data_IF_978556574634
#
_entry.id   IF_978556574634
#
_cell.length_a   1.000
_cell.length_b   1.000
_cell.length_c   1.000
_cell.angle_alpha   90.00
_cell.angle_beta   90.00
_cell.angle_gamma   90.00
#
_symmetry.space_group_name_H-M   'P 1'
#
loop_
_entity.id
_entity.type
_entity.pdbx_description
1 polymer ?
#
# COMPACT_ATOMS: atom_id res chain seq x y z
N UNK A 1 0.57 -25.74 5.83
CA UNK A 1 0.06 -25.77 4.62
C UNK A 1 -1.62 -25.72 5.50
N UNK A 2 -1.88 -26.10 5.91
CA UNK A 2 -3.08 -26.29 6.55
C UNK A 2 -3.43 -25.11 7.81
N UNK A 3 -2.43 -24.76 8.39
CA UNK A 3 -2.57 -23.79 9.38
C UNK A 3 -2.35 -22.20 8.42
N UNK A 4 -1.89 -21.77 7.31
CA UNK A 4 -1.99 -21.02 6.10
C UNK A 4 -3.21 -20.74 6.05
N UNK A 5 -3.96 -21.77 5.41
CA UNK A 5 -5.32 -21.98 5.05
C UNK A 5 -5.87 -21.22 5.97
N UNK A 6 -5.89 -21.91 7.11
CA UNK A 6 -7.11 -21.45 8.31
C UNK A 6 -6.91 -19.91 8.80
N UNK A 7 -5.35 -19.63 8.32
CA UNK A 7 -5.25 -18.50 9.01
C UNK A 7 -5.88 -17.46 7.30
N UNK A 8 -5.83 -17.61 6.34
CA UNK A 8 -6.88 -16.98 5.29
C UNK A 8 -7.97 -17.38 5.72
N UNK A 9 -8.59 -18.06 6.04
CA UNK A 9 -10.09 -18.51 6.44
C UNK A 9 -10.43 -17.62 7.91
N UNK A 10 -9.66 -16.98 8.79
CA UNK A 10 -10.07 -16.50 9.85
C UNK A 10 -9.89 -14.74 10.01
N UNK A 11 -10.58 -13.80 10.09
CA UNK A 11 -10.26 -12.33 10.61
C UNK A 11 -9.19 -12.36 11.77
N UNK A 12 -8.17 -11.58 11.28
CA UNK A 12 -7.37 -11.03 12.29
C UNK A 12 -8.71 -10.49 13.05
N UNK A 13 -7.27 -10.44 14.40
CA UNK A 13 -7.84 -9.23 16.05
C UNK A 13 -7.76 -7.91 15.49
N UNK A 14 -8.45 -7.05 15.64
CA UNK A 14 -8.54 -5.73 15.01
C UNK A 14 -7.02 -4.93 15.61
N UNK A 15 -6.56 -5.30 16.56
CA UNK A 15 -5.07 -5.00 16.79
C UNK A 15 -4.29 -5.29 15.94
N UNK A 16 -4.22 -6.62 15.47
CA UNK A 16 -3.32 -7.11 14.58
C UNK A 16 -3.60 -6.64 13.19
N UNK A 17 -4.37 -6.13 12.60
CA UNK A 17 -5.18 -5.53 11.35
C UNK A 17 -4.31 -3.97 11.73
N UNK A 18 -4.65 -3.40 12.83
CA UNK A 18 -3.75 -2.10 13.06
C UNK A 18 -2.37 -2.05 12.79
N UNK A 19 -1.39 -2.78 13.68
CA UNK A 19 -0.01 -3.42 13.74
C UNK A 19 -0.05 -3.17 11.78
N UNK A 20 -0.49 -4.47 11.56
CA UNK A 20 0.04 -4.87 10.21
C UNK A 20 -0.28 -3.57 9.40
N UNK A 21 -1.01 -2.26 9.35
CA UNK A 21 -1.09 -1.31 8.70
C UNK A 21 -0.38 -0.43 8.82
N UNK A 22 0.36 -0.14 10.20
CA UNK A 22 0.82 0.89 10.73
C UNK A 22 2.83 0.25 10.44
N UNK A 23 3.04 -1.30 10.23
CA UNK A 23 4.17 -1.31 10.11
C UNK A 23 4.46 -1.65 8.64
N UNK A 24 3.22 -1.81 7.77
CA UNK A 24 3.17 -1.46 6.48
C UNK A 24 3.20 -0.25 5.59
N UNK A 25 2.46 0.62 6.12
CA UNK A 25 2.80 1.86 5.61
C UNK A 25 4.60 2.64 6.12
N UNK A 26 4.84 1.94 7.13
CA UNK A 26 6.30 2.92 8.00
C UNK A 26 7.22 1.97 7.07
N UNK A 27 7.16 0.70 6.88
CA UNK A 27 7.88 -0.26 5.61
C UNK A 27 8.00 0.66 4.42
N UNK A 28 6.92 0.81 3.54
CA UNK A 28 6.63 1.64 2.47
C UNK A 28 7.17 2.99 2.31
N UNK A 29 6.80 3.43 3.16
CA UNK A 29 8.36 4.98 3.05
C UNK A 29 9.35 4.75 3.64
N UNK A 30 9.90 4.15 4.32
CA UNK A 30 11.32 3.61 4.96
C UNK A 30 12.15 3.51 3.58
N UNK A 31 11.83 2.16 3.37
CA UNK A 31 11.96 1.57 1.52
C UNK A 31 12.13 2.73 0.52
N UNK A 32 10.86 2.78 0.11
CA UNK A 32 10.52 3.95 -1.08
C UNK A 32 11.67 5.01 -0.80
N UNK A 33 11.81 5.55 0.49
CA UNK A 33 12.20 6.89 0.56
C UNK A 33 14.33 6.55 0.11
N UNK A 34 14.45 5.79 1.30
CA UNK A 34 15.81 4.89 1.11
C UNK A 34 16.28 4.45 -0.47
N UNK A 35 15.77 4.39 -1.10
CA UNK A 35 15.89 4.09 -2.26
C UNK A 35 16.15 5.53 -3.64
N UNK A 36 15.04 6.22 -3.40
CA UNK A 36 14.78 7.24 -4.35
C UNK A 36 15.80 8.56 -3.92
N UNK A 37 16.21 8.39 -2.64
CA UNK A 37 16.81 10.08 -1.90
C UNK A 37 18.12 9.59 -1.59
N UNK A 38 18.02 8.65 -1.11
CA UNK A 38 19.30 8.36 0.34
C UNK A 38 20.40 7.88 -0.29
N UNK A 39 19.94 6.67 -1.54
CA UNK A 39 20.94 5.85 -2.43
C UNK A 39 22.02 6.56 -3.00
N UNK A 40 22.02 8.24 -3.40
CA UNK A 40 22.79 9.24 -4.14
C UNK A 40 22.84 8.86 -5.78
N UNK A 41 23.71 8.42 -6.07
CA UNK A 41 24.03 7.88 -7.56
C UNK A 41 23.47 6.68 -7.86
N UNK A 42 22.98 5.68 -6.67
CA UNK A 42 22.56 4.71 -6.82
C UNK A 42 21.01 4.25 -6.99
N UNK A 43 20.28 5.53 -6.72
CA UNK A 43 19.19 5.78 -6.54
C UNK A 43 17.87 5.17 -7.59
N UNK A 44 16.97 4.73 -7.42
CA UNK A 44 16.29 4.54 -9.00
C UNK A 44 15.55 5.54 -9.21
N UNK A 45 15.29 5.56 -10.21
CA UNK A 45 15.04 6.54 -11.50
C UNK A 45 13.30 6.03 -11.54
N UNK A 46 12.99 7.48 -12.21
CA UNK A 46 11.22 6.98 -12.73
C UNK A 46 11.84 6.98 -14.30
N UNK A 47 10.81 6.18 -15.25
CA UNK A 47 10.83 5.52 -16.41
C UNK A 47 10.53 6.92 -17.29
N UNK A 48 11.70 7.46 -18.31
CA UNK A 48 11.27 9.02 -18.37
C UNK A 48 10.45 9.25 -20.02
N UNK A 49 11.14 7.96 -20.69
CA UNK A 49 10.85 7.62 -21.88
C UNK A 49 9.36 7.61 -22.71
N UNK A 50 8.81 6.93 -21.84
CA UNK A 50 7.54 6.58 -21.79
C UNK A 50 6.51 7.31 -21.22
N UNK A 51 6.91 7.80 -19.99
CA UNK A 51 5.81 8.49 -19.47
C UNK A 51 5.83 10.48 -19.98
N UNK A 52 7.24 11.01 -20.12
CA UNK A 52 7.07 12.31 -21.09
C UNK A 52 7.78 12.66 -22.09
N UNK A 53 7.74 11.48 -23.01
CA UNK A 53 8.79 11.64 -24.08
C UNK A 53 10.06 12.42 -24.53
N UNK A 54 9.92 13.19 -25.12
CA UNK A 54 11.56 13.63 -26.05
C UNK A 54 11.75 15.00 -25.23
N UNK A 55 10.92 15.14 -23.30
CA UNK A 55 10.84 16.58 -22.91
C UNK A 55 12.41 16.49 -22.71
N UNK A 56 13.32 17.35 -22.94
CA UNK A 56 14.59 17.34 -21.95
C UNK A 56 14.73 17.66 -21.07
N UNK A 57 14.00 18.56 -19.77
CA UNK A 57 14.15 18.21 -18.46
C UNK A 57 12.80 18.39 -17.60
N UNK A 58 12.61 16.93 -16.90
CA UNK A 58 11.84 16.55 -16.57
C UNK A 58 12.25 16.10 -15.06
N UNK A 59 13.10 16.73 -14.76
CA UNK A 59 13.51 16.43 -13.09
C UNK A 59 12.74 16.96 -12.35
N UNK A 60 11.99 18.19 -12.22
CA UNK A 60 10.74 18.17 -11.25
C UNK A 60 9.90 17.35 -10.95
N UNK A 61 9.35 16.90 -12.24
CA UNK A 61 8.19 15.98 -12.69
C UNK A 61 8.53 13.87 -12.26
N UNK A 62 9.96 13.95 -11.98
CA UNK A 62 10.02 12.63 -11.53
C UNK A 62 10.40 13.05 -10.51
N UNK A 63 10.61 13.67 -9.11
CA UNK A 63 10.70 14.38 -7.64
C UNK A 63 9.71 14.17 -7.60
N UNK A 64 8.34 15.21 -8.06
CA UNK A 64 6.93 15.07 -7.70
C UNK A 64 6.64 13.58 -7.94
N UNK A 65 6.51 12.81 -8.86
CA UNK A 65 6.49 11.53 -8.68
C UNK A 65 6.63 10.54 -7.77
N UNK A 66 8.28 10.74 -7.61
CA UNK A 66 8.62 9.78 -6.10
C UNK A 66 8.46 10.51 -4.99
N UNK A 67 8.21 11.52 -5.01
CA UNK A 67 7.66 11.66 -3.73
C UNK A 67 6.20 11.43 -3.18
N UNK A 68 5.49 11.71 -4.91
CA UNK A 68 4.25 10.46 -5.03
C UNK A 68 3.64 9.16 -4.69
N UNK A 69 5.06 8.68 -5.00
CA UNK A 69 5.16 6.62 -4.85
C UNK A 69 5.35 6.56 -3.11
N UNK A 70 6.70 7.73 -2.76
CA UNK A 70 6.67 7.66 -0.88
C UNK A 70 5.11 7.36 -0.39
N UNK A 71 4.94 9.11 -0.69
CA UNK A 71 3.45 9.31 -0.01
C UNK A 71 2.14 8.09 0.30
N UNK A 72 2.62 7.05 -0.89
CA UNK A 72 1.21 5.98 -0.97
C UNK A 72 1.27 5.13 0.66
N UNK A 73 2.68 5.25 1.09
CA UNK A 73 3.00 4.64 2.50
C UNK A 73 2.25 5.28 3.41
N UNK A 74 1.82 6.54 3.44
CA UNK A 74 0.97 7.17 4.44
C UNK A 74 -0.57 6.53 4.28
N UNK A 75 -0.91 6.41 3.39
CA UNK A 75 -2.52 5.60 3.02
C UNK A 75 -2.53 4.75 4.51
N UNK A 76 -1.95 3.57 4.27
CA UNK A 76 -2.00 2.31 5.34
C UNK A 76 -1.59 3.25 7.11
N UNK A 77 -0.86 3.81 7.10
CA UNK A 77 -0.60 4.65 8.29
C UNK A 77 -1.84 5.22 8.66
N UNK A 78 -2.56 6.02 7.57
CA UNK A 78 -3.75 7.20 7.94
C UNK A 78 -4.92 5.99 8.69
N UNK A 79 -5.39 4.94 7.80
CA UNK A 79 -6.22 4.00 8.20
C UNK A 79 -5.62 2.71 9.37
N UNK A 80 -4.49 3.04 9.83
CA UNK A 80 -3.84 2.68 11.09
C UNK A 80 -4.43 3.61 12.39
N UNK A 81 -3.83 4.59 12.08
CA UNK A 81 -3.97 5.83 12.97
C UNK A 81 -5.43 5.75 13.35
N UNK A 82 -6.45 5.87 12.37
CA UNK A 82 -7.74 5.75 12.38
C UNK A 82 -8.55 4.94 13.35
N UNK A 83 -8.06 3.57 13.27
CA UNK A 83 -8.47 2.44 13.67
C UNK A 83 -8.08 2.75 15.39
N UNK A 84 -6.79 3.05 15.61
CA UNK A 84 -6.22 3.70 16.77
C UNK A 84 -7.18 4.51 17.76
N UNK A 85 -7.39 5.32 17.03
CA UNK A 85 -8.88 6.42 17.48
C UNK A 85 -10.36 5.86 17.35
N UNK A 86 -10.85 4.24 16.85
CA UNK A 86 -11.37 4.00 16.43
C UNK A 86 -12.61 4.81 15.88
N UNK A 87 -11.87 5.75 14.77
CA UNK A 87 -12.76 6.22 14.35
C UNK A 87 -13.72 5.91 12.85
N UNK A 88 -15.05 5.87 12.40
CA UNK A 88 -15.60 5.21 11.83
C UNK A 88 -15.13 5.68 9.94
N UNK A 89 -14.83 5.53 9.35
CA UNK A 89 -14.51 5.73 8.00
C UNK A 89 -15.47 5.52 7.06
N UNK A 90 -16.09 4.68 6.48
CA UNK A 90 -16.65 4.34 5.77
C UNK A 90 -17.36 3.42 5.59
N UNK A 91 -18.54 2.99 4.64
CA UNK A 91 -18.86 1.55 4.63
C UNK A 91 -18.09 -0.06 4.07
N UNK A 92 -18.44 -0.66 4.40
CA UNK A 92 -17.28 -1.56 4.27
C UNK A 92 -17.25 -1.97 2.68
N UNK A 93 -17.86 -1.31 1.97
CA UNK A 93 -17.88 -1.59 0.43
C UNK A 93 -16.64 -0.46 -0.01
N UNK A 94 -16.77 1.12 0.73
CA UNK A 94 -15.71 1.61 -0.10
C UNK A 94 -14.55 1.44 0.41
N UNK A 95 -14.42 1.11 1.48
CA UNK A 95 -12.93 0.26 1.87
C UNK A 95 -12.59 -0.31 1.50
N UNK A 96 -13.12 -1.49 1.17
CA UNK A 96 -12.75 -2.50 0.26
C UNK A 96 -12.28 -1.70 -1.31
N UNK A 97 -13.14 -1.08 -1.70
CA UNK A 97 -12.55 -0.28 -3.34
C UNK A 97 -11.39 0.50 -3.04
N UNK A 98 -11.32 0.93 -2.01
CA UNK A 98 -9.80 2.11 -2.16
C UNK A 98 -8.95 0.88 -1.46
N UNK A 99 -8.72 0.04 -0.92
CA UNK A 99 -7.98 -1.38 -0.86
C UNK A 99 -7.42 -1.75 -1.97
N UNK A 100 -8.51 -2.09 -2.94
CA UNK A 100 -8.32 -2.55 -4.34
C UNK A 100 -7.76 -0.94 -5.13
N UNK A 101 -8.15 -0.15 -4.86
CA UNK A 101 -7.33 0.95 -5.52
C UNK A 101 -5.92 1.27 -5.62
N UNK A 102 -5.77 1.33 -3.83
CA UNK A 102 -4.12 1.66 -3.35
C UNK A 102 -3.62 0.66 -3.81
N UNK A 103 -4.44 -1.12 -4.20
CA UNK A 103 -2.91 -1.60 -4.77
C UNK A 103 -2.77 -1.83 -5.91
N UNK A 104 -3.30 -1.15 -7.00
CA UNK A 104 -3.66 -1.03 -8.11
C UNK A 104 -2.29 0.01 -8.31
N UNK A 105 -2.36 1.50 -7.60
CA UNK A 105 -1.56 2.15 -7.49
C UNK A 105 -0.09 1.95 -7.44
N UNK A 106 0.41 0.59 -6.05
CA UNK A 106 1.60 0.21 -6.05
C UNK A 106 1.81 -0.51 -7.40
N UNK A 107 1.18 -1.24 -7.63
CA UNK A 107 1.32 -1.99 -8.83
C UNK A 107 1.89 -0.85 -9.77
N UNK A 108 1.09 0.02 -10.15
CA UNK A 108 1.30 0.93 -11.17
C UNK A 108 2.66 1.94 -10.99
N UNK A 109 2.73 1.94 -9.48
CA UNK A 109 4.32 2.64 -9.04
C UNK A 109 5.53 1.65 -9.74
N UNK A 110 5.58 0.16 -9.26
CA UNK A 110 6.35 -0.54 -9.93
C UNK A 110 6.20 -0.69 -11.69
N UNK A 111 5.34 -0.27 -12.46
CA UNK A 111 5.58 -0.77 -13.35
C UNK A 111 6.10 0.90 -14.20
N UNK A 112 6.41 1.89 -13.70
CA UNK A 112 6.82 2.80 -13.87
C UNK A 112 8.69 3.65 -13.14
N UNK A 113 8.78 2.60 -12.40
CA UNK A 113 10.48 2.70 -12.12
C UNK A 113 11.30 1.97 -12.66
N UNK A 114 12.34 2.59 -13.21
CA UNK A 114 13.57 2.18 -13.29
C UNK A 114 14.61 1.45 -11.85
N UNK A 115 15.36 0.03 -12.11
CA UNK A 115 15.27 -0.14 -11.02
C UNK A 115 17.14 -0.16 -11.57
N UNK A 116 17.88 0.48 -11.06
CA UNK A 116 19.95 -0.14 -10.48
C UNK A 116 19.88 -1.01 -10.00
N UNK A 117 21.45 -1.61 -10.61
CA UNK A 117 21.99 -2.52 -9.92
C UNK A 117 21.94 -3.40 -8.62
N UNK A 118 21.69 -2.48 -7.79
CA UNK A 118 21.61 -2.61 -6.26
C UNK A 118 20.31 -3.12 -5.67
N UNK A 119 19.02 -2.48 -6.06
CA UNK A 119 18.04 -2.78 -5.01
C UNK A 119 16.91 -2.90 -6.11
N UNK A 120 15.91 -4.00 -6.18
CA UNK A 120 15.01 -3.87 -7.15
C UNK A 120 13.74 -3.84 -6.47
N UNK A 121 13.43 -2.30 -6.36
CA UNK A 121 12.48 -1.57 -5.63
C UNK A 121 11.11 -2.24 -6.66
N UNK A 122 11.08 -2.52 -7.91
CA UNK A 122 9.78 -2.84 -9.07
C UNK A 122 9.11 -4.08 -8.23
N UNK A 123 10.32 -5.28 -7.66
CA UNK A 123 9.59 -6.65 -7.25
C UNK A 123 9.08 -6.36 -5.87
N UNK A 124 9.55 -5.40 -4.90
CA UNK A 124 8.93 -5.00 -3.52
C UNK A 124 7.52 -4.30 -3.75
N UNK A 125 7.62 -3.05 -4.55
CA UNK A 125 6.21 -2.96 -4.85
C UNK A 125 5.01 -3.92 -5.15
N UNK A 126 5.80 -4.92 -6.26
CA UNK A 126 5.05 -5.47 -7.07
C UNK A 126 3.82 -6.44 -5.74
N UNK A 127 5.15 -6.96 -4.80
CA UNK A 127 4.66 -7.62 -3.51
C UNK A 127 3.86 -6.97 -2.78
N UNK A 128 3.76 -5.56 -2.15
CA UNK A 128 3.57 -4.89 -2.16
C UNK A 128 1.94 -4.67 -2.19
N UNK A 129 1.99 -4.67 -3.45
CA UNK A 129 0.47 -4.22 -3.65
C UNK A 129 -0.70 -5.77 -3.73
N UNK A 130 -0.04 -7.09 -3.43
CA UNK A 130 -1.01 -7.94 -2.81
C UNK A 130 -1.58 -7.84 -1.97
N UNK A 131 -0.79 -7.79 -1.23
CA UNK A 131 -1.44 -7.02 0.55
C UNK A 131 -2.63 -6.43 0.86
N UNK A 132 -2.63 -5.54 0.27
CA UNK A 132 -4.24 -4.04 -0.08
C UNK A 132 -5.06 -5.09 -1.06
N UNK A 133 -4.75 -5.86 -2.17
CA UNK A 133 -5.52 -6.70 -2.84
C UNK A 133 -6.10 -7.49 -2.38
N UNK A 134 -5.89 -8.99 -1.68
CA UNK A 134 -6.46 -9.07 -0.44
C UNK A 134 -6.98 -8.43 0.51
N UNK A 135 -6.46 -7.83 1.00
CA UNK A 135 -7.48 -6.84 1.81
C UNK A 135 -9.21 -6.36 1.58
N UNK A 136 -8.73 -6.16 0.27
CA UNK A 136 -10.04 -5.40 -0.67
C UNK A 136 -10.65 -6.66 -1.06
N UNK A 137 -10.34 -7.43 -1.63
CA UNK A 137 -10.63 -8.58 -2.01
C UNK A 137 -11.79 -9.23 -0.61
N UNK A 138 -10.93 -9.91 0.14
CA UNK A 138 -11.43 -10.77 1.14
C UNK A 138 -12.53 -9.15 2.89
N UNK A 139 -12.09 -8.49 2.24
CA UNK A 139 -12.42 -7.40 3.60
C UNK A 139 -12.35 -7.80 4.80
N UNK A 140 -11.09 -8.52 4.88
CA UNK A 140 -10.60 -9.53 6.32
C UNK A 140 -9.96 -8.41 7.27
N UNK A 141 -9.07 -7.61 6.45
CA UNK A 141 -8.48 -6.41 7.07
C UNK A 141 -8.86 -5.37 7.49
N UNK A 142 -10.29 -5.45 7.85
CA UNK A 142 -11.26 -4.10 8.12
C UNK A 142 -11.20 -4.10 9.26
N UNK A 143 -11.21 -2.97 10.43
CA UNK A 143 -11.53 -2.92 11.77
C UNK A 143 -12.76 -3.01 11.90
N UNK A 144 -13.45 -3.59 13.16
CA UNK A 144 -14.97 -3.41 13.37
C UNK A 144 -15.37 -2.33 13.56
N UNK A 145 -14.49 -1.42 14.50
CA UNK A 145 -14.47 0.08 14.38
C UNK A 145 -14.52 1.13 13.27
N UNK A 146 -14.31 0.65 12.50
CA UNK A 146 -13.94 1.31 11.36
C UNK A 146 -15.39 1.51 10.29
N UNK A 147 -15.89 0.80 10.48
CA UNK A 147 -17.40 1.13 9.69
C UNK A 147 -18.06 1.95 10.17
N UNK A 148 -18.44 2.98 8.95
CA UNK A 148 -19.92 3.65 9.50
C UNK A 148 -21.49 3.06 9.54
N UNK A 149 -21.85 4.00 10.26
CA UNK A 149 -23.63 3.44 10.05
C UNK A 149 -24.18 2.13 11.23
N UNK A 150 -22.93 1.61 12.15
CA UNK A 150 -23.93 0.67 12.55
C UNK A 150 -23.14 -0.71 11.66
N UNK A 151 -22.63 -0.91 11.06
CA UNK A 151 -22.63 -1.88 10.06
C UNK A 151 -21.83 -2.63 11.15
N UNK A 152 -21.83 -3.95 11.63
CA UNK A 152 -21.24 -5.40 11.90
C UNK A 152 -20.57 -6.45 11.13
N UNK A 153 -19.21 -6.27 11.65
CA UNK A 153 -18.86 -7.63 10.79
C UNK A 153 -19.56 -8.62 11.22
N UNK A 154 -20.50 -9.26 10.27
CA UNK A 154 -20.86 -10.38 10.37
C UNK A 154 -19.62 -11.43 9.92
N UNK A 155 -19.99 -12.82 10.80
CA UNK A 155 -19.01 -13.81 10.49
C UNK A 155 -18.95 -14.13 8.69
N UNK A 156 -17.71 -13.73 8.49
CA UNK A 156 -17.12 -14.12 7.17
C UNK A 156 -17.53 -15.78 6.92
N UNK A 157 -18.69 -16.72 6.87
CA UNK A 157 -18.79 -17.96 6.47
C UNK A 157 -18.22 -18.11 5.38
N UNK A 158 -16.86 -18.67 5.00
CA UNK A 158 -16.89 -19.08 3.62
C UNK A 158 -17.49 -20.35 4.27
#
# INVERSE_FOLDING_TARGET
MFEFIKFLQKRPKDSTIIIIRLIFGLLLISVLYYNFFLQGEESNQIEKTILFGAVPDTTPISDYIKYGIVGLGVFPLAFGIFGIFKMPLAKKKYIRIAQLIFAVLLWYSAGIVVNTESLDINEFLVFAGFLPFFAGLTGKLITSNGLKYGEKITKIRV
#
